data_IF_733438910821
#
_entry.id   IF_733438910821
#
_cell.length_a   1.000
_cell.length_b   1.000
_cell.length_c   1.000
_cell.angle_alpha   90.00
_cell.angle_beta   90.00
_cell.angle_gamma   90.00
#
_symmetry.space_group_name_H-M   'P 1'
#
loop_
_entity.id
_entity.type
_entity.pdbx_description
1 polymer ?
#
# COMPACT_ATOMS: atom_id res chain seq x y z
N UNK A 1 45.61 31.15 -77.51
CA UNK A 1 45.40 32.18 -78.21
C UNK A 1 45.00 32.11 -79.38
N UNK A 2 43.98 32.01 -79.97
CA UNK A 2 42.83 32.40 -79.55
C UNK A 2 41.66 31.57 -80.60
N UNK A 3 40.32 31.39 -80.19
CA UNK A 3 39.38 30.29 -80.73
C UNK A 3 37.86 30.47 -80.01
N UNK A 4 37.49 31.43 -80.11
CA UNK A 4 35.70 31.13 -79.80
C UNK A 4 34.86 30.59 -80.21
N UNK A 5 33.74 29.65 -80.41
CA UNK A 5 32.67 29.25 -80.49
C UNK A 5 32.03 28.22 -79.66
N UNK A 6 30.69 28.39 -79.26
CA UNK A 6 29.57 27.96 -79.68
C UNK A 6 29.19 26.58 -78.97
N UNK A 7 27.52 26.89 -78.31
CA UNK A 7 26.35 26.84 -77.86
C UNK A 7 26.26 24.83 -77.64
N UNK A 8 25.04 24.93 -77.13
CA UNK A 8 24.19 23.97 -76.84
C UNK A 8 24.43 23.02 -75.45
N UNK A 9 23.41 22.75 -75.08
CA UNK A 9 21.86 22.76 -74.75
C UNK A 9 21.60 21.65 -73.21
N UNK A 10 20.70 21.97 -72.26
CA UNK A 10 19.74 21.10 -71.54
C UNK A 10 20.34 19.65 -71.26
N UNK A 11 20.35 19.20 -69.93
CA UNK A 11 19.32 18.77 -69.10
C UNK A 11 19.75 18.37 -67.52
N UNK A 12 19.14 18.72 -66.65
CA UNK A 12 18.23 17.90 -66.15
C UNK A 12 19.49 17.19 -64.47
N UNK A 13 19.50 17.00 -63.73
CA UNK A 13 19.43 16.24 -62.40
C UNK A 13 19.95 16.43 -61.23
N UNK A 14 19.67 16.90 -60.20
CA UNK A 14 19.73 16.46 -58.71
C UNK A 14 19.31 17.04 -57.44
N UNK A 15 18.46 17.00 -56.36
CA UNK A 15 18.38 16.91 -55.21
C UNK A 15 18.15 17.89 -54.64
N UNK A 16 16.91 17.86 -53.78
CA UNK A 16 17.12 18.00 -52.01
C UNK A 16 16.63 19.47 -51.82
N UNK A 17 15.43 19.62 -51.17
CA UNK A 17 14.91 20.77 -49.85
C UNK A 17 13.78 19.84 -49.66
N UNK A 18 14.38 19.76 -48.24
CA UNK A 18 13.78 18.95 -46.70
C UNK A 18 12.85 19.20 -45.97
N UNK A 19 11.77 18.80 -46.34
CA UNK A 19 10.67 19.13 -45.65
C UNK A 19 11.22 18.86 -43.64
N UNK A 20 11.04 20.11 -42.81
CA UNK A 20 11.35 20.21 -42.12
C UNK A 20 10.03 19.72 -41.16
N UNK A 21 9.98 18.04 -40.55
CA UNK A 21 8.62 17.90 -39.40
C UNK A 21 8.44 18.50 -38.49
N UNK A 22 8.10 19.71 -37.78
CA UNK A 22 8.03 19.86 -36.29
C UNK A 22 6.88 18.92 -35.59
N UNK A 23 7.90 18.16 -35.02
CA UNK A 23 7.38 17.13 -33.88
C UNK A 23 6.88 17.57 -32.79
N UNK A 24 5.77 17.97 -32.46
CA UNK A 24 5.64 18.32 -30.87
C UNK A 24 6.49 17.43 -29.56
N UNK A 25 6.80 18.38 -28.97
CA UNK A 25 7.14 18.18 -27.80
C UNK A 25 6.08 18.05 -26.65
N UNK A 26 5.83 16.58 -26.73
CA UNK A 26 4.96 15.95 -25.61
C UNK A 26 5.92 15.32 -24.63
N UNK A 27 6.52 16.48 -23.70
CA UNK A 27 7.07 16.03 -22.41
C UNK A 27 5.84 15.69 -21.15
N UNK A 28 5.20 14.45 -21.27
CA UNK A 28 4.94 14.19 -20.02
C UNK A 28 5.92 13.34 -19.74
N UNK A 29 5.98 14.03 -18.24
CA UNK A 29 6.80 13.43 -16.99
C UNK A 29 6.57 12.19 -16.67
N UNK A 30 6.69 11.21 -17.67
CA UNK A 30 6.75 9.61 -17.27
C UNK A 30 7.63 10.00 -15.66
N UNK A 31 7.17 9.38 -14.72
CA UNK A 31 8.07 9.36 -13.21
C UNK A 31 8.83 7.97 -13.64
N UNK A 32 10.31 8.30 -13.59
CA UNK A 32 11.44 6.78 -14.22
C UNK A 32 10.74 6.11 -13.39
N UNK A 33 11.18 4.69 -14.28
CA UNK A 33 10.66 3.49 -13.85
C UNK A 33 11.57 3.07 -13.12
N UNK A 34 11.20 2.75 -11.57
CA UNK A 34 12.09 2.10 -10.38
C UNK A 34 11.68 2.98 -9.11
N UNK A 35 11.19 3.68 -8.77
CA UNK A 35 10.93 4.92 -8.06
C UNK A 35 9.23 4.12 -7.22
N UNK A 36 9.13 3.74 -5.96
CA UNK A 36 7.81 3.01 -5.64
C UNK A 36 6.91 4.57 -5.65
N UNK A 37 5.49 3.82 -5.65
CA UNK A 37 4.44 4.49 -5.38
C UNK A 37 4.48 6.42 -5.34
N UNK A 38 4.32 7.20 -6.34
CA UNK A 38 4.64 8.49 -6.07
C UNK A 38 3.53 8.97 -5.67
N UNK A 39 3.50 10.21 -5.07
CA UNK A 39 2.30 11.14 -4.51
C UNK A 39 0.98 11.13 -5.72
N UNK A 40 1.52 11.50 -7.35
CA UNK A 40 1.14 11.91 -7.97
C UNK A 40 0.34 10.84 -8.46
N UNK A 41 0.71 9.71 -8.34
CA UNK A 41 -0.09 8.33 -8.73
C UNK A 41 -1.50 7.59 -7.72
N UNK A 42 -1.45 8.32 -6.27
CA UNK A 42 -2.22 8.26 -5.18
C UNK A 42 -3.41 8.85 -5.47
N UNK A 43 -4.44 8.34 -5.27
CA UNK A 43 -6.05 8.74 -5.59
C UNK A 43 -5.91 8.77 -3.65
N UNK A 44 -6.63 10.02 -3.12
CA UNK A 44 -7.25 9.96 -2.23
C UNK A 44 -9.26 10.19 -1.94
N UNK A 45 -10.02 9.23 -1.49
CA UNK A 45 -11.37 8.96 -1.65
C UNK A 45 -11.43 9.81 -0.07
N UNK A 46 -12.21 10.76 -0.56
CA UNK A 46 -13.11 11.31 0.55
C UNK A 46 -14.53 11.11 0.81
N UNK A 47 -15.22 10.69 1.88
CA UNK A 47 -16.27 10.54 2.64
C UNK A 47 -17.31 11.77 2.85
N UNK A 48 -17.49 12.66 2.28
CA UNK A 48 -18.43 13.78 2.46
C UNK A 48 -19.11 13.45 3.50
N UNK A 49 -20.05 12.30 3.93
CA UNK A 49 -20.81 11.75 4.90
C UNK A 49 -20.16 12.25 6.56
N UNK A 50 -18.80 12.20 6.68
CA UNK A 50 -18.30 11.45 7.20
C UNK A 50 -17.40 13.20 7.74
N UNK A 51 -17.22 13.84 8.56
CA UNK A 51 -16.70 15.37 8.83
C UNK A 51 -15.17 14.99 8.94
N UNK A 52 -14.51 13.82 9.78
CA UNK A 52 -13.34 13.94 10.16
C UNK A 52 -13.02 13.02 8.62
N UNK A 53 -13.78 12.26 7.74
CA UNK A 53 -13.08 12.11 6.56
C UNK A 53 -12.49 12.92 5.73
N UNK A 54 -13.30 14.52 5.34
CA UNK A 54 -13.21 15.70 4.77
C UNK A 54 -11.74 16.17 5.27
N UNK A 55 -11.59 16.14 6.82
CA UNK A 55 -10.55 16.81 7.58
C UNK A 55 -9.12 16.43 7.44
N UNK A 56 -9.02 14.91 7.74
CA UNK A 56 -8.05 13.85 7.28
C UNK A 56 -7.65 13.68 6.25
N UNK A 57 -8.88 13.77 5.06
CA UNK A 57 -8.24 13.63 3.81
C UNK A 57 -7.70 14.64 2.94
N UNK A 58 -8.12 16.04 3.21
CA UNK A 58 -7.36 17.24 2.84
C UNK A 58 -5.77 17.82 3.49
N UNK A 59 -5.82 17.03 4.93
CA UNK A 59 -4.52 17.20 6.02
C UNK A 59 -3.96 16.19 5.32
N UNK A 60 -4.33 15.14 5.10
CA UNK A 60 -3.09 13.70 3.98
C UNK A 60 -2.75 14.43 2.87
N UNK A 61 -3.35 14.99 1.78
CA UNK A 61 -3.28 15.23 0.92
C UNK A 61 -2.26 16.83 0.69
N UNK A 62 -2.53 17.46 1.90
CA UNK A 62 -1.12 18.65 1.97
C UNK A 62 0.19 17.84 2.52
N UNK A 63 0.11 16.63 3.28
CA UNK A 63 0.96 16.35 3.92
C UNK A 63 2.06 15.24 2.97
N UNK A 64 1.65 14.84 2.15
CA UNK A 64 2.21 14.30 0.97
C UNK A 64 1.85 14.50 -0.72
N UNK A 65 1.50 15.74 -0.56
CA UNK A 65 2.01 16.95 -1.23
C UNK A 65 0.82 16.16 -2.90
N UNK A 66 0.11 15.41 -2.30
CA UNK A 66 -0.89 14.62 -3.56
C UNK A 66 -1.42 16.35 -4.29
N UNK A 67 -1.93 15.76 -5.65
CA UNK A 67 -2.34 16.89 -6.86
C UNK A 67 -3.70 16.87 -6.35
N UNK A 68 -4.76 17.93 -6.27
CA UNK A 68 -6.09 17.98 -5.80
C UNK A 68 -6.40 17.43 -6.68
N UNK A 69 -6.21 17.09 -8.12
CA UNK A 69 -7.45 16.83 -9.36
C UNK A 69 -6.94 14.90 -8.77
N UNK A 70 -6.36 14.58 -7.80
CA UNK A 70 -6.57 12.75 -7.65
C UNK A 70 -7.14 12.87 -6.58
N UNK A 71 -7.86 13.87 -6.07
CA UNK A 71 -8.90 13.78 -4.78
C UNK A 71 -9.91 13.42 -5.53
N UNK A 72 -11.05 12.73 -5.10
CA UNK A 72 -12.18 11.43 -5.41
C UNK A 72 -13.25 11.97 -3.93
N UNK A 73 -14.90 12.37 -4.52
CA UNK A 73 -15.93 12.49 -3.14
C UNK A 73 -16.67 11.42 -3.52
N UNK A 74 -16.71 10.71 -2.62
CA UNK A 74 -18.51 9.71 -2.25
C UNK A 74 -18.99 10.48 -1.02
N UNK A 75 -20.20 9.41 -0.88
CA UNK A 75 -21.00 9.83 0.10
C UNK A 75 -21.54 8.28 0.60
N UNK A 76 -21.40 8.29 1.52
CA UNK A 76 -21.36 6.86 2.40
C UNK A 76 -22.35 7.14 3.64
N UNK A 77 -23.67 6.88 4.05
CA UNK A 77 -24.31 7.70 5.06
C UNK A 77 -24.40 6.43 5.81
N UNK A 78 -24.11 6.89 7.46
CA UNK A 78 -24.49 6.05 8.24
C UNK A 78 -22.76 4.79 8.64
N UNK A 79 -21.98 5.37 8.05
CA UNK A 79 -21.09 4.21 8.27
C UNK A 79 -20.92 3.17 8.27
N UNK A 80 -21.30 1.66 7.46
CA UNK A 80 -21.99 1.10 7.78
C UNK A 80 -20.79 0.09 7.87
N UNK A 81 -20.44 -0.94 8.92
CA UNK A 81 -19.17 -1.90 9.13
C UNK A 81 -18.78 -2.83 7.57
N UNK A 82 -19.85 -3.49 6.94
CA UNK A 82 -19.69 -4.29 5.85
C UNK A 82 -20.77 -3.26 4.52
N UNK A 83 -20.65 -3.28 3.56
CA UNK A 83 -21.19 -3.09 2.04
C UNK A 83 -21.86 -4.16 1.54
N UNK A 84 -22.89 -4.40 1.05
CA UNK A 84 -23.55 -5.50 0.21
C UNK A 84 -22.71 -5.49 -1.19
N UNK A 85 -22.54 -6.45 -1.88
CA UNK A 85 -21.83 -6.29 -3.10
C UNK A 85 -22.45 -5.35 -4.45
N UNK A 86 -23.93 -4.76 -3.98
CA UNK A 86 -25.14 -4.23 -5.05
C UNK A 86 -24.18 -2.86 -4.52
N UNK A 87 -24.19 -2.47 -3.36
CA UNK A 87 -23.99 -1.30 -2.77
C UNK A 87 -22.27 -0.94 -2.91
N UNK A 88 -21.46 -2.35 -2.94
CA UNK A 88 -20.05 -1.62 -2.85
C UNK A 88 -19.77 -1.61 -4.61
N UNK A 89 -20.83 -2.61 -5.57
CA UNK A 89 -20.37 -2.19 -7.26
C UNK A 89 -20.78 -0.84 -7.62
N UNK A 90 -21.91 -0.13 -6.63
CA UNK A 90 -22.41 1.56 -7.32
C UNK A 90 -21.10 1.98 -6.52
N UNK A 91 -20.79 1.85 -5.05
CA UNK A 91 -19.25 2.68 -4.76
C UNK A 91 -18.17 2.69 -5.38
N UNK A 92 -17.88 1.56 -5.99
CA UNK A 92 -16.88 1.42 -6.86
C UNK A 92 -16.71 1.75 -8.19
N UNK A 93 -18.02 1.85 -8.97
CA UNK A 93 -18.57 2.31 -9.95
C UNK A 93 -18.35 4.12 -9.89
N UNK A 94 -18.41 4.93 -9.06
CA UNK A 94 -18.94 6.17 -8.44
C UNK A 94 -17.43 6.79 -8.07
N UNK A 95 -16.27 5.93 -7.29
CA UNK A 95 -14.96 6.03 -7.53
C UNK A 95 -14.15 6.21 -8.86
N UNK A 96 -14.16 4.92 -9.69
CA UNK A 96 -13.59 4.84 -10.92
C UNK A 96 -13.80 5.84 -11.89
N UNK A 97 -15.14 6.60 -11.93
CA UNK A 97 -15.33 7.51 -12.38
C UNK A 97 -14.98 8.53 -12.30
N UNK A 98 -13.96 9.01 -11.39
CA UNK A 98 -13.35 10.04 -11.04
C UNK A 98 -11.50 10.04 -11.08
N UNK A 99 -11.78 8.60 -11.13
CA UNK A 99 -10.08 8.15 -11.01
C UNK A 99 -9.33 8.51 -12.61
N UNK A 100 -8.03 8.76 -12.64
CA UNK A 100 -7.34 9.38 -13.83
C UNK A 100 -6.55 8.01 -14.51
N UNK A 101 -6.34 7.52 -15.44
CA UNK A 101 -5.24 6.89 -16.19
C UNK A 101 -3.75 6.61 -15.19
N UNK A 102 -3.61 7.67 -14.96
CA UNK A 102 -2.01 7.65 -14.30
C UNK A 102 -2.18 6.93 -12.90
N UNK A 103 -3.78 6.66 -12.50
CA UNK A 103 -3.22 6.89 -10.68
C UNK A 103 -3.24 5.13 -10.76
N UNK A 104 -2.21 4.41 -9.72
CA UNK A 104 -2.16 3.75 -9.49
C UNK A 104 -2.49 2.89 -8.11
N UNK A 105 -2.89 3.50 -7.55
CA UNK A 105 -3.72 3.19 -6.28
C UNK A 105 -4.30 4.12 -5.82
N UNK A 106 -5.22 3.72 -4.70
CA UNK A 106 -6.30 4.47 -3.76
C UNK A 106 -5.69 4.49 -2.43
N UNK A 107 -6.03 5.41 -1.87
CA UNK A 107 -6.35 5.35 -0.35
C UNK A 107 -7.80 5.90 0.10
N UNK A 108 -8.32 4.93 0.47
CA UNK A 108 -9.47 5.32 1.49
C UNK A 108 -9.80 6.25 2.35
N UNK A 109 -10.78 7.15 3.00
CA UNK A 109 -9.92 7.90 4.02
C UNK A 109 -11.73 8.05 4.66
N UNK A 110 -12.03 6.92 5.78
CA UNK A 110 -12.98 6.85 6.25
C UNK A 110 -13.10 5.68 7.59
N UNK A 111 -13.88 5.69 8.65
CA UNK A 111 -13.80 5.24 9.54
C UNK A 111 -14.86 3.41 9.07
N UNK A 112 -15.44 3.22 8.59
CA UNK A 112 -16.33 2.50 7.90
C UNK A 112 -16.94 2.37 6.57
N UNK A 113 -17.23 2.04 5.64
CA UNK A 113 -16.97 0.39 5.52
C UNK A 113 -15.73 -0.01 5.58
N UNK A 114 -15.12 -1.36 6.06
CA UNK A 114 -13.78 -2.08 5.77
C UNK A 114 -14.05 -3.14 5.28
N UNK A 115 -15.61 -3.73 4.58
CA UNK A 115 -16.09 -5.28 4.44
C UNK A 115 -16.78 -5.00 3.26
N UNK A 116 -16.69 -5.64 2.50
CA UNK A 116 -17.75 -6.31 1.50
C UNK A 116 -18.01 -7.53 1.60
N UNK A 117 -19.09 -7.73 2.29
CA UNK A 117 -19.53 -9.18 2.65
C UNK A 117 -18.40 -9.83 3.51
N UNK A 118 -17.87 -10.81 3.03
CA UNK A 118 -16.66 -11.23 3.99
C UNK A 118 -15.20 -10.98 3.57
N UNK A 119 -14.96 -10.24 2.57
CA UNK A 119 -14.13 -9.92 1.91
C UNK A 119 -14.11 -8.68 2.37
N UNK A 120 -12.29 -7.98 2.53
CA UNK A 120 -11.99 -6.54 2.74
C UNK A 120 -12.33 -6.08 1.84
N UNK A 121 -12.92 -4.42 2.34
CA UNK A 121 -12.97 -3.07 1.27
C UNK A 121 -11.86 -3.08 -0.10
N UNK A 122 -10.92 -3.26 0.41
CA UNK A 122 -9.73 -2.77 -0.04
C UNK A 122 -9.19 -4.17 -0.79
N UNK A 123 -9.18 -5.19 -0.64
CA UNK A 123 -9.39 -6.28 -1.70
C UNK A 123 -10.55 -5.93 -2.56
N UNK A 124 -11.52 -6.80 -2.13
CA UNK A 124 -13.00 -6.23 -3.21
C UNK A 124 -12.63 -4.91 -4.51
N UNK A 125 -11.99 -4.17 -3.67
CA UNK A 125 -11.29 -2.72 -4.99
C UNK A 125 -10.46 -3.11 -5.67
N UNK A 126 -9.20 -4.09 -5.07
CA UNK A 126 -7.99 -4.34 -6.35
C UNK A 126 -8.33 -5.10 -6.63
N UNK A 127 -9.25 -6.45 -6.44
CA UNK A 127 -9.30 -7.27 -7.40
C UNK A 127 -10.57 -7.92 -7.60
N UNK A 128 -11.65 -7.39 -7.46
CA UNK A 128 -12.92 -7.54 -7.31
C UNK A 128 -13.29 -8.54 -6.53
N UNK A 129 -14.82 -8.71 -6.15
CA UNK A 129 -15.52 -9.55 -5.13
C UNK A 129 -15.15 -10.96 -5.46
N UNK A 130 -14.46 -11.84 -4.34
CA UNK A 130 -14.96 -13.21 -4.68
C UNK A 130 -15.45 -13.69 -3.65
N UNK A 131 -16.67 -14.03 -4.32
CA UNK A 131 -17.97 -15.13 -3.90
C UNK A 131 -17.95 -16.11 -3.22
N UNK A 132 -16.69 -17.01 -3.31
CA UNK A 132 -16.34 -18.36 -3.72
C UNK A 132 -15.60 -18.38 -2.36
N UNK A 133 -14.89 -17.71 -1.81
CA UNK A 133 -14.20 -17.52 -0.42
C UNK A 133 -15.03 -17.11 0.59
N UNK A 134 -15.80 -16.22 0.19
CA UNK A 134 -17.55 -16.43 1.31
C UNK A 134 -18.08 -17.80 1.80
N UNK A 135 -17.87 -18.26 0.68
CA UNK A 135 -18.92 -19.84 0.84
C UNK A 135 -18.00 -20.60 1.95
N UNK A 136 -16.79 -20.30 2.17
CA UNK A 136 -15.81 -21.31 2.58
C UNK A 136 -14.40 -20.47 3.38
N UNK A 137 -15.16 -19.45 4.30
CA UNK A 137 -14.09 -18.83 4.21
C UNK A 137 -12.40 -18.92 4.89
N UNK A 138 -12.56 -20.54 5.32
CA UNK A 138 -11.08 -21.13 5.69
C UNK A 138 -10.44 -21.92 4.54
N UNK A 139 -11.25 -21.64 3.28
CA UNK A 139 -11.04 -22.46 2.35
C UNK A 139 -9.20 -21.68 1.45
N UNK A 140 -8.59 -22.45 1.10
CA UNK A 140 -7.27 -21.56 0.15
C UNK A 140 -7.90 -20.42 -0.56
N UNK A 141 -7.24 -19.57 -0.23
CA UNK A 141 -8.17 -18.28 -1.03
C UNK A 141 -7.54 -18.25 -2.48
N UNK A 142 -7.69 -17.21 -3.65
CA UNK A 142 -6.91 -17.02 -4.93
C UNK A 142 -5.94 -16.16 -4.77
N UNK A 143 -4.72 -16.78 -5.32
CA UNK A 143 -3.22 -15.96 -5.32
C UNK A 143 -3.44 -14.73 -6.02
N UNK A 144 -3.18 -14.48 -5.68
CA UNK A 144 -2.60 -12.39 -6.31
C UNK A 144 -1.70 -12.49 -7.08
N UNK A 145 -1.63 -12.33 -8.22
CA UNK A 145 -0.49 -12.02 -9.32
C UNK A 145 0.55 -10.91 -9.06
N UNK A 146 -0.02 -9.57 -7.95
CA UNK A 146 0.99 -9.01 -7.62
C UNK A 146 2.02 -9.50 -6.26
N UNK A 147 1.78 -10.77 -5.94
CA UNK A 147 2.23 -11.35 -5.02
C UNK A 147 3.76 -11.66 -5.03
N UNK A 148 4.23 -10.73 -4.50
CA UNK A 148 6.17 -11.10 -5.09
C UNK A 148 6.33 -11.18 -6.25
N UNK A 149 5.71 -10.25 -6.97
CA UNK A 149 6.03 -9.55 -8.16
C UNK A 149 7.02 -8.15 -8.31
N UNK A 150 7.69 -8.15 -9.21
CA UNK A 150 8.07 -7.17 -9.73
C UNK A 150 7.91 -5.92 -10.30
N UNK A 151 6.67 -6.14 -10.20
CA UNK A 151 5.46 -5.11 -11.20
C UNK A 151 5.69 -3.50 -10.77
N UNK A 152 5.97 -2.69 -10.82
CA UNK A 152 5.79 -1.32 -10.71
C UNK A 152 4.75 -0.19 -10.85
N UNK A 153 4.27 -0.73 -11.50
CA UNK A 153 2.52 0.44 -12.33
C UNK A 153 1.50 -0.76 -11.96
N UNK A 154 1.05 -1.27 -11.16
CA UNK A 154 0.10 -2.42 -10.90
C UNK A 154 -0.95 -2.38 -11.88
N UNK A 155 -1.70 -0.84 -11.77
CA UNK A 155 -2.96 -0.52 -12.52
C UNK A 155 -2.58 -0.52 -14.19
N UNK A 156 -1.27 0.26 -14.65
CA UNK A 156 -0.76 0.33 -15.93
C UNK A 156 -0.35 -1.19 -16.54
N UNK A 157 0.11 -2.04 -15.44
CA UNK A 157 0.94 -3.36 -15.93
C UNK A 157 -0.02 -4.44 -15.74
N UNK A 158 -1.30 -4.78 -14.88
CA UNK A 158 -2.03 -5.74 -14.52
C UNK A 158 -2.94 -5.36 -14.04
N UNK A 159 -3.77 -4.18 -14.22
CA UNK A 159 -5.27 -3.72 -14.00
C UNK A 159 -5.93 -4.16 -12.39
N UNK A 160 -4.50 -3.72 -11.48
CA UNK A 160 -4.98 -4.08 -10.31
C UNK A 160 -4.47 -2.20 -9.58
N UNK A 161 -5.55 -1.51 -9.28
CA UNK A 161 -5.65 -0.66 -8.50
C UNK A 161 -5.52 -0.90 -6.93
N UNK A 162 -3.70 -0.66 -6.43
CA UNK A 162 -4.18 -1.53 -5.28
C UNK A 162 -4.69 -0.53 -3.96
N UNK A 163 -5.42 -0.70 -2.82
CA UNK A 163 -6.30 -0.04 -1.78
C UNK A 163 -5.66 -0.32 -0.21
N UNK A 164 -5.46 1.30 0.10
CA UNK A 164 -5.64 1.13 1.57
C UNK A 164 -6.50 2.09 2.55
N UNK A 165 -6.89 1.22 3.40
CA UNK A 165 -7.92 2.24 4.32
C UNK A 165 -6.91 3.18 5.28
N UNK A 166 -7.30 4.52 5.62
CA UNK A 166 -7.21 5.16 6.84
C UNK A 166 -7.89 5.64 7.33
N UNK A 167 -8.13 5.05 8.86
CA UNK A 167 -9.31 4.72 9.43
C UNK A 167 -9.35 5.92 9.92
N UNK A 168 -10.10 7.01 10.36
CA UNK A 168 -10.66 8.10 11.11
C UNK A 168 -11.63 8.30 11.74
N UNK A 169 -11.60 7.30 12.79
CA UNK A 169 -12.15 7.04 13.95
C UNK A 169 -11.92 8.33 14.78
N UNK A 170 -10.68 8.81 14.85
CA UNK A 170 -10.58 9.49 15.56
C UNK A 170 -9.33 10.22 14.78
N UNK A 171 -9.37 11.55 14.30
CA UNK A 171 -8.50 12.54 13.53
C UNK A 171 -7.24 12.85 14.06
N UNK A 172 -6.97 13.03 15.22
CA UNK A 172 -5.35 13.22 15.52
C UNK A 172 -4.34 12.10 15.10
N UNK A 173 -5.31 10.34 15.58
CA UNK A 173 -4.35 9.80 15.05
C UNK A 173 -3.94 9.37 13.59
N UNK A 174 -4.96 9.45 13.17
CA UNK A 174 -4.88 9.06 11.33
C UNK A 174 -4.22 10.57 10.76
N UNK A 175 -4.02 11.49 11.48
CA UNK A 175 -3.12 12.79 11.12
C UNK A 175 -1.63 12.46 11.52
N UNK A 176 -1.80 11.93 12.68
CA UNK A 176 -0.13 11.55 13.28
C UNK A 176 0.11 10.08 12.27
N UNK A 177 -0.69 9.05 11.50
CA UNK A 177 -0.40 8.16 11.02
C UNK A 177 0.24 8.83 9.76
N UNK A 178 -0.16 10.17 8.96
CA UNK A 178 0.19 10.88 8.08
C UNK A 178 1.62 11.55 8.12
N UNK A 179 1.88 11.78 8.95
CA UNK A 179 2.59 12.69 9.50
C UNK A 179 4.12 11.63 9.70
N UNK A 180 3.81 10.60 10.13
CA UNK A 180 4.59 9.23 10.55
C UNK A 180 5.07 8.38 9.40
N UNK A 181 4.34 8.32 8.00
CA UNK A 181 4.47 8.14 6.86
C UNK A 181 5.24 8.97 5.99
N UNK A 182 5.04 10.30 6.14
CA UNK A 182 5.63 11.30 5.61
C UNK A 182 6.88 12.16 6.39
N UNK A 183 7.69 11.23 7.04
CA UNK A 183 8.82 11.35 7.35
C UNK A 183 9.52 10.34 6.29
N UNK A 184 10.51 11.08 5.44
CA UNK A 184 11.51 10.57 4.63
C UNK A 184 12.98 11.73 4.34
N UNK A 185 13.73 11.04 4.04
CA UNK A 185 15.34 11.40 3.68
C UNK A 185 15.90 11.77 5.26
N UNK A 186 17.30 11.03 5.06
CA UNK A 186 18.32 11.48 5.59
C UNK A 186 18.73 9.66 6.47
N UNK A 187 19.29 9.07 6.10
CA UNK A 187 19.66 7.27 6.38
C UNK A 187 18.86 7.25 7.54
N UNK A 188 17.70 5.76 7.50
CA UNK A 188 16.72 5.65 8.48
C UNK A 188 17.97 5.36 9.44
N UNK A 189 17.15 5.71 11.29
CA UNK A 189 18.05 5.25 12.22
C UNK A 189 17.99 3.84 12.55
N UNK A 190 18.94 3.46 13.67
CA UNK A 190 19.27 2.62 13.76
C UNK A 190 17.81 1.47 14.19
N UNK A 191 17.72 0.66 13.58
CA UNK A 191 16.04 -0.07 14.31
C UNK A 191 16.06 -1.19 14.16
N UNK A 192 15.02 -2.06 14.50
CA UNK A 192 15.10 -3.36 14.66
C UNK A 192 13.66 -4.11 14.18
N UNK A 193 13.50 -5.14 13.20
CA UNK A 193 12.66 -6.06 13.05
C UNK A 193 12.50 -7.12 13.90
N UNK A 194 11.12 -6.87 14.68
CA UNK A 194 10.83 -8.16 15.85
C UNK A 194 10.15 -9.01 14.92
N UNK A 195 10.18 -10.34 15.00
CA UNK A 195 9.42 -11.30 15.00
C UNK A 195 9.24 -12.27 15.59
N UNK A 196 7.87 -12.69 16.37
CA UNK A 196 7.66 -12.91 17.68
C UNK A 196 7.32 -14.72 17.47
N UNK A 197 7.96 -15.63 17.56
CA UNK A 197 6.63 -17.26 17.81
C UNK A 197 6.37 -17.35 19.35
N UNK A 198 5.12 -17.66 19.31
CA UNK A 198 4.49 -17.59 20.66
C UNK A 198 3.53 -18.68 20.88
N UNK A 199 3.00 -18.29 21.76
CA UNK A 199 2.66 -19.66 22.57
C UNK A 199 1.42 -20.81 21.49
N UNK A 200 0.66 -19.62 21.22
CA UNK A 200 -0.54 -20.00 20.23
C UNK A 200 0.32 -20.62 19.20
N UNK A 201 0.91 -21.65 18.93
CA UNK A 201 0.74 -23.00 17.78
C UNK A 201 0.44 -22.53 16.60
N UNK A 202 -1.29 -22.52 16.61
CA UNK A 202 -2.41 -22.74 15.88
C UNK A 202 -1.56 -21.13 14.81
N UNK A 203 -1.29 -19.84 15.22
CA UNK A 203 -0.86 -18.60 14.91
C UNK A 203 0.20 -18.04 14.12
N UNK A 204 1.11 -19.49 14.65
CA UNK A 204 2.57 -19.31 14.37
C UNK A 204 2.70 -20.17 13.26
N UNK A 205 2.03 -20.02 12.29
CA UNK A 205 2.07 -20.92 10.76
C UNK A 205 2.87 -19.77 9.84
N UNK A 206 3.10 -18.96 9.90
CA UNK A 206 4.14 -18.01 9.35
C UNK A 206 5.71 -17.50 10.12
N UNK A 207 5.70 -18.76 11.21
CA UNK A 207 7.12 -18.36 12.04
C UNK A 207 8.18 -18.65 11.30
N UNK A 208 7.94 -20.09 10.01
CA UNK A 208 8.86 -20.63 9.74
C UNK A 208 9.41 -19.84 8.63
N UNK A 209 8.92 -18.95 8.19
CA UNK A 209 9.23 -17.96 6.95
C UNK A 209 9.81 -16.90 7.59
N UNK A 210 10.21 -16.41 8.56
CA UNK A 210 10.76 -15.24 9.36
C UNK A 210 12.09 -15.61 9.03
N UNK A 211 12.45 -13.76 8.03
CA UNK A 211 13.90 -13.73 7.85
C UNK A 211 15.33 -14.38 8.69
N UNK A 212 15.86 -14.61 8.33
CA UNK A 212 17.35 -14.85 9.40
C UNK A 212 17.40 -14.00 10.10
N UNK A 213 17.49 -14.04 11.63
CA UNK A 213 17.88 -13.51 12.29
C UNK A 213 19.61 -12.63 12.64
N UNK A 214 19.66 -11.08 12.46
CA UNK A 214 21.21 -11.05 12.33
C UNK A 214 21.18 -9.56 12.33
N UNK A 215 22.22 -8.60 11.82
CA UNK A 215 22.57 -7.23 11.73
C UNK A 215 22.60 -6.84 10.03
N UNK A 216 21.62 -6.14 9.32
CA UNK A 216 21.95 -5.82 8.32
C UNK A 216 22.44 -4.36 8.19
N UNK A 217 23.82 -4.45 8.03
CA UNK A 217 24.31 -3.43 8.36
C UNK A 217 24.17 -2.46 7.25
N UNK A 218 24.13 -2.34 5.83
CA UNK A 218 23.85 -1.32 5.22
C UNK A 218 22.33 -0.71 5.18
N UNK A 219 21.40 -1.37 6.30
CA UNK A 219 20.23 -0.80 6.00
C UNK A 219 19.81 -0.46 7.83
N UNK A 220 21.00 -0.40 8.39
CA UNK A 220 21.07 -0.22 10.08
C UNK A 220 20.27 -0.88 10.78
N UNK A 221 19.51 -1.89 10.45
CA UNK A 221 18.33 -3.00 11.13
C UNK A 221 19.00 -4.20 11.47
N UNK A 222 18.45 -4.40 13.03
CA UNK A 222 18.88 -5.61 13.27
C UNK A 222 17.32 -6.30 13.04
N UNK A 223 17.35 -7.39 12.91
CA UNK A 223 16.87 -8.66 12.48
C UNK A 223 15.89 -10.02 14.01
N UNK A 224 15.73 -9.80 14.84
CA UNK A 224 15.16 -10.54 16.41
C UNK A 224 14.00 -11.16 16.19
N UNK A 225 14.78 -12.34 16.40
CA UNK A 225 13.25 -13.56 16.58
C UNK A 225 13.51 -13.97 18.44
N UNK A 226 12.35 -13.72 18.66
CA UNK A 226 11.67 -13.67 19.93
C UNK A 226 10.70 -14.78 20.17
N UNK A 227 10.48 -16.40 21.19
CA UNK A 227 10.20 -16.93 21.82
C UNK A 227 9.23 -16.32 23.04
N UNK A 228 7.96 -15.57 22.45
CA UNK A 228 7.50 -14.75 23.55
C UNK A 228 5.96 -14.55 22.99
N UNK A 229 5.28 -14.04 24.07
CA UNK A 229 3.64 -13.75 23.95
C UNK A 229 3.82 -12.46 23.61
N UNK A 230 4.43 -11.11 23.82
CA UNK A 230 4.58 -9.43 23.80
C UNK A 230 5.74 -9.29 23.55
N UNK A 231 6.53 -8.31 22.99
CA UNK A 231 7.19 -7.68 23.40
C UNK A 231 7.32 -6.23 24.38
N UNK A 232 8.18 -6.03 24.96
CA UNK A 232 7.90 -5.22 26.39
C UNK A 232 9.37 -4.22 26.30
N UNK A 233 8.81 -2.81 26.43
CA UNK A 233 9.74 -1.39 26.38
C UNK A 233 10.82 -1.42 24.75
N UNK A 234 10.64 -2.02 23.89
CA UNK A 234 11.45 -1.94 22.44
C UNK A 234 11.30 -0.39 22.15
N UNK A 235 11.84 0.17 21.86
CA UNK A 235 12.28 1.32 21.27
C UNK A 235 12.61 2.22 20.01
N UNK A 236 13.12 0.89 19.47
CA UNK A 236 13.33 1.04 17.41
C UNK A 236 12.76 0.14 16.79
N UNK A 237 11.44 0.32 16.71
CA UNK A 237 10.36 -0.57 16.04
C UNK A 237 10.16 -0.51 14.76
N UNK A 238 10.85 -1.11 13.55
CA UNK A 238 10.55 -0.68 12.08
C UNK A 238 9.44 -1.76 11.80
N UNK A 239 9.98 -2.99 12.37
CA UNK A 239 9.05 -4.08 11.38
C UNK A 239 8.37 -4.68 13.05
N UNK A 240 6.78 -5.36 13.40
CA UNK A 240 6.51 -6.10 14.68
C UNK A 240 6.01 -6.84 13.83
N UNK A 241 5.89 -8.25 13.44
CA UNK A 241 5.02 -9.10 13.40
C UNK A 241 4.75 -10.64 14.09
N UNK A 242 3.52 -11.02 14.42
CA UNK A 242 3.45 -11.67 15.91
C UNK A 242 2.06 -12.44 15.59
N UNK A 243 1.48 -13.33 16.26
CA UNK A 243 0.82 -14.78 16.17
C UNK A 243 -0.47 -14.41 17.38
N UNK A 244 -0.21 -13.54 18.47
CA UNK A 244 -1.39 -13.17 19.41
C UNK A 244 -2.63 -12.23 19.01
N UNK A 245 -3.38 -12.93 19.73
CA UNK A 245 -5.20 -12.90 19.10
C UNK A 245 -4.97 -11.41 19.81
N UNK A 246 -4.29 -10.97 20.83
CA UNK A 246 -4.08 -9.69 21.45
C UNK A 246 -3.08 -9.52 22.16
N UNK A 247 -2.53 -8.71 21.54
CA UNK A 247 -1.05 -8.25 21.83
C UNK A 247 -0.72 -7.43 22.60
N UNK A 248 -0.33 -7.87 23.78
CA UNK A 248 -0.35 -6.80 25.29
C UNK A 248 1.43 -5.80 24.87
N UNK A 249 1.06 -4.83 26.04
CA UNK A 249 2.12 -3.79 26.10
C UNK A 249 2.27 -2.64 25.11
N UNK A 250 1.36 -2.63 24.34
CA UNK A 250 1.67 -1.94 23.02
C UNK A 250 1.49 -0.36 23.94
N UNK A 251 1.36 0.25 24.76
CA UNK A 251 1.88 0.95 25.47
C UNK A 251 3.18 1.43 25.75
N UNK A 252 3.94 0.48 25.92
CA UNK A 252 5.66 0.47 26.13
C UNK A 252 6.56 0.63 25.35
N UNK A 253 5.84 0.43 23.71
CA UNK A 253 6.62 0.28 22.15
C UNK A 253 6.45 1.46 21.78
N UNK A 254 7.80 1.21 21.35
CA UNK A 254 8.19 2.72 20.43
C UNK A 254 7.99 2.41 19.31
N UNK A 255 7.85 3.04 17.80
CA UNK A 255 7.47 2.25 16.88
C UNK A 255 8.39 3.76 16.08
N UNK A 256 9.14 3.58 14.65
CA UNK A 256 9.50 4.70 14.25
C UNK A 256 8.76 5.22 12.86
N UNK A 257 8.74 6.38 12.41
CA UNK A 257 8.24 6.60 11.46
C UNK A 257 8.51 5.76 10.19
N UNK A 258 7.19 5.16 9.88
CA UNK A 258 7.17 4.38 8.81
C UNK A 258 7.03 2.92 9.08
N UNK A 259 7.43 2.43 10.45
CA UNK A 259 7.18 1.56 11.02
C UNK A 259 6.07 0.42 10.78
N UNK A 260 6.08 -0.75 10.21
CA UNK A 260 4.96 -1.95 9.64
C UNK A 260 4.82 -2.59 10.95
N UNK A 261 3.34 -2.89 11.29
CA UNK A 261 2.82 -3.90 12.32
C UNK A 261 2.01 -4.77 12.20
N UNK A 262 1.87 -5.82 12.70
CA UNK A 262 0.70 -6.76 12.35
C UNK A 262 0.89 -8.17 13.32
N UNK A 263 -0.45 -8.94 13.25
CA UNK A 263 -0.66 -10.37 13.98
C UNK A 263 -1.40 -10.96 13.20
N UNK A 264 -0.83 -12.39 13.28
CA UNK A 264 -1.49 -13.79 12.51
C UNK A 264 -2.68 -13.87 13.27
N UNK A 265 -3.93 -13.45 13.07
CA UNK A 265 -4.95 -13.54 13.82
C UNK A 265 -6.22 -13.62 12.94
N UNK A 266 -7.07 -13.96 13.37
CA UNK A 266 -8.71 -14.18 12.71
C UNK A 266 -9.36 -12.46 12.83
N UNK A 267 -10.10 -11.99 12.19
CA UNK A 267 -10.87 -11.11 12.28
C UNK A 267 -9.73 -9.65 12.74
N UNK A 268 -8.76 -9.75 12.46
CA UNK A 268 -7.91 -8.52 12.85
C UNK A 268 -8.23 -7.16 12.14
N UNK A 269 -8.68 -7.76 10.80
CA UNK A 269 -9.17 -6.22 10.24
C UNK A 269 -11.01 -5.51 10.18
N UNK A 270 -11.07 -6.37 11.77
CA UNK A 270 -12.58 -6.22 11.84
C UNK A 270 -12.46 -4.72 13.02
N UNK A 271 -12.51 -3.88 12.39
CA UNK A 271 -11.85 -1.97 12.81
C UNK A 271 -12.67 -2.09 14.27
N UNK A 272 -14.14 -2.21 14.02
CA UNK A 272 -15.11 -2.08 14.98
C UNK A 272 -15.60 -3.50 16.06
N UNK A 273 -15.21 -4.89 15.48
CA UNK A 273 -14.99 -5.72 16.07
C UNK A 273 -14.36 -5.51 17.98
N UNK A 274 -15.06 -6.51 18.63
CA UNK A 274 -14.63 -6.95 20.17
C UNK A 274 -13.58 -8.42 20.33
N UNK A 275 -13.97 -9.61 19.27
CA UNK A 275 -13.47 -10.68 19.90
C UNK A 275 -11.53 -10.53 19.33
N UNK A 276 -11.01 -10.42 18.53
CA UNK A 276 -9.39 -10.30 18.39
C UNK A 276 -9.37 -8.37 18.33
N UNK A 277 -7.93 -8.05 18.72
CA UNK A 277 -7.25 -6.96 18.65
C UNK A 277 -7.53 -6.36 17.30
N UNK A 278 -8.19 -5.07 17.01
CA UNK A 278 -8.41 -4.73 15.91
C UNK A 278 -6.78 -4.12 15.55
N UNK A 279 -6.63 -3.99 13.89
CA UNK A 279 -5.45 -4.08 13.32
C UNK A 279 -5.25 -2.79 13.28
N UNK A 280 -6.18 -1.80 14.04
CA UNK A 280 -5.91 -0.46 14.41
C UNK A 280 -5.03 0.15 15.52
N UNK A 281 -4.89 -0.81 16.49
CA UNK A 281 -4.78 -0.76 17.17
C UNK A 281 -3.03 -0.48 17.09
N UNK A 282 -2.59 -1.06 16.08
CA UNK A 282 -0.84 -1.16 15.50
C UNK A 282 -0.59 1.39 15.59
N UNK A 283 -1.46 1.41 14.76
CA UNK A 283 -1.59 2.77 14.62
C UNK A 283 -1.78 3.73 15.86
N UNK A 284 -2.65 2.98 16.26
CA UNK A 284 -3.03 3.69 17.81
C UNK A 284 -1.67 3.97 18.73
N UNK A 285 -0.89 2.46 18.56
CA UNK A 285 0.48 2.32 19.27
C UNK A 285 1.46 3.52 18.62
N UNK A 286 1.73 3.55 17.48
CA UNK A 286 2.62 4.13 16.62
C UNK A 286 2.85 3.20 15.16
N UNK A 287 2.71 2.35 14.73
CA UNK A 287 2.87 1.88 13.41
C UNK A 287 2.12 2.82 12.17
N UNK A 288 3.02 2.85 11.31
CA UNK A 288 2.31 3.86 9.94
C UNK A 288 1.33 3.00 9.37
N UNK A 289 1.52 1.50 8.95
CA UNK A 289 0.61 0.73 8.36
C UNK A 289 0.58 -0.50 9.45
N UNK A 290 -0.53 -1.52 9.08
CA UNK A 290 -0.81 -2.91 9.85
C UNK A 290 -1.91 -3.33 8.66
N UNK A 291 -1.93 -4.42 9.04
CA UNK A 291 -3.06 -5.71 8.40
C UNK A 291 -3.69 -6.33 9.04
N UNK A 292 -4.93 -6.61 8.46
CA UNK A 292 -5.81 -7.75 9.38
C UNK A 292 -7.01 -8.42 8.41
N UNK A 293 -7.27 -9.35 8.98
CA UNK A 293 -8.44 -10.33 7.89
C UNK A 293 -10.02 -10.00 8.42
N UNK A 294 -10.87 -9.17 7.67
CA UNK A 294 -12.01 -8.89 8.31
C UNK A 294 -13.16 -10.03 8.37
N UNK A 295 -12.93 -11.15 7.92
CA UNK A 295 -13.44 -12.81 8.33
C UNK A 295 -12.38 -13.39 8.93
N UNK A 296 -12.99 -14.68 9.01
CA UNK A 296 -12.16 -15.99 9.76
C UNK A 296 -11.35 -16.39 8.55
N UNK A 297 -10.26 -16.48 8.86
CA UNK A 297 -9.08 -16.59 7.42
C UNK A 297 -8.75 -18.11 7.61
N UNK A 298 -8.87 -19.25 8.71
CA UNK A 298 -8.18 -20.06 9.67
C UNK A 298 -6.70 -19.78 9.52
N UNK A 299 -5.97 -20.28 10.10
CA UNK A 299 -4.22 -19.91 10.08
C UNK A 299 -3.28 -20.05 8.94
N UNK A 300 -4.06 -20.00 7.77
CA UNK A 300 -3.23 -20.50 6.89
C UNK A 300 -1.99 -19.07 6.37
N UNK A 301 -0.65 -19.18 6.36
CA UNK A 301 0.35 -18.18 6.57
C UNK A 301 -0.14 -17.33 4.88
N UNK A 302 -0.98 -17.61 3.82
CA UNK A 302 -0.81 -17.17 2.68
C UNK A 302 -1.64 -16.13 2.78
N UNK A 303 -2.64 -16.22 3.57
CA UNK A 303 -3.75 -15.24 4.33
C UNK A 303 -3.27 -14.06 4.82
N UNK A 304 -1.71 -13.56 5.20
CA UNK A 304 -0.97 -12.80 5.84
C UNK A 304 0.02 -12.28 5.63
N UNK A 305 0.60 -11.64 5.60
CA UNK A 305 2.03 -10.82 5.27
C UNK A 305 2.97 -12.04 5.44
N UNK A 306 3.37 -12.22 4.37
CA UNK A 306 5.04 -12.86 4.36
C UNK A 306 5.91 -12.38 4.83
N UNK A 307 6.55 -12.42 6.08
CA UNK A 307 7.78 -11.54 6.27
C UNK A 307 8.87 -11.43 5.77
N UNK A 308 9.43 -12.44 5.08
CA UNK A 308 10.78 -12.33 4.29
C UNK A 308 10.54 -11.32 3.06
N UNK A 309 9.24 -11.66 2.88
CA UNK A 309 8.37 -10.58 1.50
C UNK A 309 8.70 -9.47 1.38
N UNK A 310 7.72 -9.20 2.89
CA UNK A 310 7.25 -7.85 3.17
C UNK A 310 8.86 -7.57 3.35
N UNK A 311 9.47 -7.86 4.69
CA UNK A 311 10.66 -7.32 4.74
C UNK A 311 11.80 -6.70 3.86
N UNK A 312 11.63 -7.53 2.79
CA UNK A 312 12.94 -7.40 1.32
C UNK A 312 12.37 -6.47 0.51
N UNK A 313 11.05 -6.46 -0.02
CA UNK A 313 10.03 -5.13 -0.53
C UNK A 313 10.08 -4.06 0.10
N UNK A 314 10.04 -4.10 1.66
CA UNK A 314 10.19 -2.53 2.10
C UNK A 314 11.43 -1.83 1.98
N UNK A 315 12.89 -3.15 2.72
CA UNK A 315 13.92 -2.53 2.33
C UNK A 315 14.59 -2.17 1.46
N UNK A 316 14.05 -2.22 0.07
CA UNK A 316 14.14 -2.23 -1.76
C UNK A 316 13.55 -0.98 -1.78
N UNK A 317 13.07 -0.41 -1.23
CA UNK A 317 12.24 0.79 -0.93
C UNK A 317 11.12 0.91 -1.58
N UNK A 318 9.99 -0.03 -1.84
CA UNK A 318 8.93 0.01 -1.76
C UNK A 318 7.98 0.57 -0.62
N UNK A 319 7.00 1.29 -1.34
CA UNK A 319 5.89 2.20 0.02
C UNK A 319 5.18 1.02 0.79
N UNK A 320 4.62 1.17 1.88
CA UNK A 320 3.89 0.46 2.54
C UNK A 320 2.85 -0.16 2.47
N UNK A 321 1.72 0.34 1.07
CA UNK A 321 1.26 -0.43 0.06
C UNK A 321 1.99 -1.37 -0.66
N UNK A 322 3.13 -0.49 -1.28
CA UNK A 322 3.58 -2.10 -2.04
C UNK A 322 4.09 -2.87 -1.81
N UNK A 323 4.70 -3.25 -0.41
CA UNK A 323 5.28 -3.97 0.32
C UNK A 323 4.10 -4.72 1.38
N UNK A 324 3.13 -4.62 1.80
CA UNK A 324 2.14 -5.48 2.16
C UNK A 324 1.20 -6.01 1.22
N UNK A 325 0.90 -5.32 0.24
CA UNK A 325 0.33 -6.13 -0.97
C UNK A 325 1.25 -7.06 -1.75
N UNK A 326 2.09 -6.60 -1.92
CA UNK A 326 3.35 -8.03 -2.60
C UNK A 326 4.01 -9.22 -2.05
N UNK A 327 3.39 -8.62 -0.44
CA UNK A 327 3.30 -9.79 0.65
C UNK A 327 2.12 -10.69 1.20
N UNK A 328 1.44 -10.72 0.23
CA UNK A 328 0.18 -11.27 0.48
C UNK A 328 -0.29 -12.16 -0.35
N UNK A 329 -0.13 -13.74 -0.26
CA UNK A 329 -0.46 -14.58 -1.13
C UNK A 329 -1.98 -14.54 -1.85
N UNK A 330 -2.96 -14.63 -0.54
CA UNK A 330 -4.58 -15.03 -0.30
C UNK A 330 -4.81 -14.15 -0.73
N UNK A 331 -5.04 -12.55 -0.88
CA UNK A 331 -5.74 -11.58 -0.04
C UNK A 331 -6.63 -11.01 0.09
N UNK A 332 -8.01 -11.91 -0.63
CA UNK A 332 -9.25 -11.73 -0.77
C UNK A 332 -10.21 -11.37 0.85
N UNK A 333 -9.53 -11.74 1.66
CA UNK A 333 -10.48 -11.33 3.48
C UNK A 333 -9.31 -10.85 3.94
N UNK A 334 -8.42 -9.83 3.43
CA UNK A 334 -7.05 -8.63 4.45
C UNK A 334 -7.38 -7.69 3.84
N UNK A 335 -7.64 -6.90 4.90
CA UNK A 335 -7.30 -5.42 4.92
C UNK A 335 -6.09 -4.92 5.17
N UNK A 336 -5.81 -3.91 4.27
CA UNK A 336 -4.98 -3.13 4.36
C UNK A 336 -4.76 -1.66 4.93
N UNK A 337 -4.20 -1.28 6.41
CA UNK A 337 -4.68 0.19 6.74
C UNK A 337 -3.45 0.86 6.98
N UNK A 338 -3.61 2.00 7.09
CA UNK A 338 -2.79 3.12 7.59
C UNK A 338 -2.13 4.00 6.54
N UNK A 339 -0.69 4.14 6.15
CA UNK A 339 0.13 5.02 5.22
C UNK A 339 0.55 4.87 3.60
N UNK A 340 -0.25 4.75 3.04
CA UNK A 340 0.41 4.15 1.68
C UNK A 340 1.31 4.68 1.29
N UNK A 341 1.86 5.77 1.59
CA UNK A 341 3.11 6.45 0.55
C UNK A 341 4.16 6.06 1.70
N UNK A 342 4.37 5.80 2.76
CA UNK A 342 5.18 5.51 3.71
C UNK A 342 6.74 4.59 3.23
N UNK A 343 7.81 5.19 3.02
CA UNK A 343 8.57 4.78 2.26
C UNK A 343 9.93 4.57 3.00
N UNK A 344 10.33 4.52 4.01
CA UNK A 344 12.12 5.32 4.89
C UNK A 344 12.75 4.63 4.36
N UNK A 345 12.89 3.70 3.38
CA UNK A 345 14.07 2.85 2.74
C UNK A 345 14.55 3.32 1.33
N UNK A 346 13.27 4.42 1.01
CA UNK A 346 13.50 4.89 -0.76
C UNK A 346 14.42 5.68 -0.72
N UNK A 347 15.41 5.76 -2.06
CA UNK A 347 16.65 5.94 -2.21
C UNK A 347 16.32 7.91 -2.45
N UNK A 348 16.37 8.79 -1.21
CA UNK A 348 16.28 9.79 -1.52
C UNK A 348 17.21 10.15 -3.02
N UNK A 349 16.30 11.05 -3.72
CA UNK A 349 16.68 11.45 -5.08
C UNK A 349 16.96 13.15 -5.05
N UNK A 350 17.63 13.59 -5.21
CA UNK A 350 17.96 15.23 -4.80
C UNK A 350 17.27 15.54 -6.37
#
# INVERSE_FOLDING_TARGET
MTGDHSLRTFLSLTLATAAAALCGQASADAPPAGAGLQPSQLAIIINDAEPNSAEVGEYYRQVHGIPAANVAHVTIPNRPRKLSMDQFKQLKERIDAQLKPGIQAVLMVWSAPYAVECNSITSAFTLGYDAGQCAKTCDPGKPSPYFNSNVAQPYTELGLRLAMLLPVDFVDEAKAVAERGAVSGFSPPAASAYYLTTSDAARNSRAPLFPPPGMLAQRKLAIRHLKADSLDGAQDIMVYQTGMAKVAKLDTLRFLPGALADHLTSFGGDLQGTQQMSSQRWLEAGATASYGTVSEPCSYWQKFPQPSVLLRRYLSGSTALEAYWGSVAWPAQGLFIGDPLAAPYARFRR
#
